data_IF_478413879410
#
_entry.id   IF_478413879410
#
_cell.length_a   1.000
_cell.length_b   1.000
_cell.length_c   1.000
_cell.angle_alpha   90.00
_cell.angle_beta   90.00
_cell.angle_gamma   90.00
#
_symmetry.space_group_name_H-M   'P 1'
#
loop_
_entity.id
_entity.type
_entity.pdbx_description
1 polymer ?
#
# COMPACT_ATOMS: atom_id res chain seq x y z
N UNK A 1 -5.54 8.60 6.58
CA UNK A 1 -6.58 9.86 6.75
C UNK A 1 -7.48 9.98 5.52
N UNK A 2 -8.84 9.92 5.88
CA UNK A 2 -9.51 9.80 5.00
C UNK A 2 -9.53 10.96 3.66
N UNK A 3 -10.21 9.65 2.20
CA UNK A 3 -9.95 10.80 1.14
C UNK A 3 -11.41 11.73 1.30
N UNK A 4 -11.67 12.76 1.09
CA UNK A 4 -12.74 13.89 1.67
C UNK A 4 -13.01 14.08 -0.27
N UNK A 5 -13.94 13.70 -0.77
CA UNK A 5 -14.13 14.28 -1.98
C UNK A 5 -15.43 15.30 -1.66
N UNK A 6 -16.10 15.84 -0.45
CA UNK A 6 -16.06 17.03 0.09
C UNK A 6 -15.20 18.16 -0.38
N UNK A 7 -13.80 17.81 -0.08
CA UNK A 7 -12.63 18.51 -0.42
C UNK A 7 -12.33 18.45 1.30
N UNK A 8 -12.52 18.12 2.48
CA UNK A 8 -12.12 18.58 4.00
C UNK A 8 -11.01 18.01 4.21
N UNK A 9 -10.65 16.75 3.54
CA UNK A 9 -9.75 15.64 3.91
C UNK A 9 -8.65 15.85 3.19
N UNK A 10 -7.46 15.78 4.06
CA UNK A 10 -6.01 15.52 3.22
C UNK A 10 -5.77 14.95 2.31
N UNK A 11 -6.28 13.44 2.02
CA UNK A 11 -5.88 12.38 1.18
C UNK A 11 -4.23 12.20 1.64
N UNK A 12 -4.10 12.17 2.52
CA UNK A 12 -2.64 11.95 2.99
C UNK A 12 -2.42 10.60 3.19
N UNK A 13 -1.52 10.01 2.80
CA UNK A 13 -1.00 8.23 3.22
C UNK A 13 -0.53 8.57 4.70
N UNK A 14 -0.55 7.94 5.92
CA UNK A 14 -0.23 8.03 6.96
C UNK A 14 1.68 7.86 7.21
N UNK A 15 1.94 8.41 8.38
CA UNK A 15 3.29 7.24 8.41
C UNK A 15 3.61 6.42 8.76
N UNK A 16 4.54 5.40 8.33
CA UNK A 16 4.22 3.75 8.26
C UNK A 16 5.84 4.17 8.66
N UNK A 17 6.00 2.72 9.77
CA UNK A 17 7.59 2.17 10.49
C UNK A 17 7.11 0.57 10.57
N UNK A 18 8.20 -0.20 10.30
CA UNK A 18 8.22 -1.71 10.63
C UNK A 18 9.68 -2.13 10.33
N UNK A 19 9.77 -3.24 11.06
CA UNK A 19 10.68 -3.34 12.04
C UNK A 19 10.81 -4.97 11.92
N UNK A 20 11.95 -5.73 12.20
CA UNK A 20 12.30 -7.39 13.17
C UNK A 20 12.12 -8.39 11.18
N UNK A 21 12.49 -7.42 10.29
CA UNK A 21 12.13 -8.59 8.76
C UNK A 21 13.33 -9.29 9.01
N UNK A 22 13.41 -10.61 7.98
CA UNK A 22 14.59 -11.35 8.00
C UNK A 22 15.46 -11.34 7.15
N UNK A 23 17.20 -11.26 7.84
CA UNK A 23 18.12 -10.83 7.37
C UNK A 23 18.39 -11.55 5.55
N UNK A 24 17.26 -11.92 5.11
CA UNK A 24 17.45 -12.32 3.91
C UNK A 24 16.27 -11.13 2.88
N UNK A 25 15.72 -10.23 3.76
CA UNK A 25 14.94 -9.41 3.01
C UNK A 25 15.57 -8.86 1.93
N UNK A 26 15.18 -8.84 0.88
CA UNK A 26 15.70 -8.39 -0.29
C UNK A 26 15.03 -6.98 -1.08
N UNK A 27 13.34 -7.15 -0.93
CA UNK A 27 12.68 -5.90 -0.55
C UNK A 27 11.56 -6.11 -0.30
N UNK A 28 10.59 -4.94 0.18
CA UNK A 28 9.22 -4.78 0.48
C UNK A 28 8.38 -4.39 -0.72
N UNK A 29 6.79 -4.73 -0.09
CA UNK A 29 5.68 -4.71 -0.59
C UNK A 29 5.05 -4.12 0.41
N UNK A 30 4.66 -2.92 0.45
CA UNK A 30 3.75 -2.53 0.89
C UNK A 30 2.02 -2.27 0.40
N UNK A 31 0.68 -2.31 1.36
CA UNK A 31 -0.54 -2.59 0.49
C UNK A 31 -1.03 -1.29 1.82
N UNK A 32 -2.32 -1.11 1.06
CA UNK A 32 -4.04 -0.65 2.03
C UNK A 32 -4.85 -1.32 1.26
N UNK A 33 -5.37 -2.06 1.91
CA UNK A 33 -6.39 -3.08 1.16
C UNK A 33 -7.96 -2.74 2.79
N UNK A 34 -8.94 -2.38 1.74
CA UNK A 34 -10.49 -2.66 2.67
C UNK A 34 -10.66 -3.72 2.19
N UNK A 35 -11.32 -4.37 3.50
CA UNK A 35 -11.84 -5.98 3.06
C UNK A 35 -13.38 -5.60 3.25
N UNK A 36 -14.06 -4.39 3.74
CA UNK A 36 -15.10 -4.24 4.32
C UNK A 36 -15.83 -3.34 3.14
N UNK A 37 -15.24 -3.22 2.26
CA UNK A 37 -15.88 -2.15 1.08
C UNK A 37 -16.72 -2.65 -0.05
N UNK A 38 -18.32 -2.31 -0.18
CA UNK A 38 -19.15 -2.61 -0.72
C UNK A 38 -18.82 -3.27 -2.45
N UNK A 39 -18.46 -3.90 -2.60
CA UNK A 39 -17.48 -4.85 -3.56
C UNK A 39 -17.81 -6.15 -3.29
N UNK A 40 -17.44 -7.27 -4.33
CA UNK A 40 -17.26 -8.43 -4.53
C UNK A 40 -15.96 -8.55 -4.03
N UNK A 41 -14.41 -7.32 -4.57
CA UNK A 41 -13.34 -7.75 -4.63
C UNK A 41 -12.73 -7.27 -3.22
N UNK A 42 -13.21 -6.81 -2.48
CA UNK A 42 -12.88 -5.65 -1.35
C UNK A 42 -12.46 -4.20 -2.36
N UNK A 43 -11.30 -3.50 -1.50
CA UNK A 43 -10.91 -2.24 -2.30
C UNK A 43 -9.20 -1.72 -1.68
N UNK A 44 -8.19 -2.18 -2.92
CA UNK A 44 -7.12 -1.51 -2.65
C UNK A 44 -6.58 0.03 -3.02
N UNK A 45 -6.45 0.61 -1.87
CA UNK A 45 -6.37 1.88 -1.40
C UNK A 45 -4.80 2.27 -2.18
N UNK A 46 -4.01 1.33 -1.65
CA UNK A 46 -2.54 2.04 -2.17
C UNK A 46 -1.96 0.62 -2.12
N UNK A 47 -0.80 0.53 -2.84
CA UNK A 47 0.07 -0.60 -3.42
C UNK A 47 1.47 0.41 -3.74
N UNK A 48 2.36 -0.52 -2.88
CA UNK A 48 4.04 0.23 -3.48
C UNK A 48 4.87 -0.95 -3.60
N UNK A 49 5.63 -1.31 -4.29
CA UNK A 49 6.21 -2.36 -4.51
C UNK A 49 8.09 -2.04 -4.72
N UNK A 50 8.57 -3.10 -4.64
CA UNK A 50 10.40 -3.05 -4.82
C UNK A 50 11.02 -1.90 -4.05
N UNK A 51 10.53 -2.04 -2.80
CA UNK A 51 10.82 -1.13 -1.37
C UNK A 51 11.82 -1.79 -1.09
N UNK A 52 13.35 -0.89 -1.51
CA UNK A 52 14.94 -1.77 -0.98
C UNK A 52 14.58 -2.23 0.56
N UNK A 53 15.55 -2.74 1.02
CA UNK A 53 15.21 -3.57 2.25
C UNK A 53 15.89 -2.54 3.62
N UNK A 54 16.68 -1.57 2.77
CA UNK A 54 17.34 -0.47 3.40
C UNK A 54 15.92 0.67 4.13
N UNK A 55 15.17 0.26 3.79
CA UNK A 55 13.60 1.26 4.10
C UNK A 55 13.01 0.90 4.78
N UNK A 56 12.86 1.28 6.26
CA UNK A 56 12.35 0.61 6.91
C UNK A 56 10.67 1.77 7.13
N UNK A 57 10.68 2.51 6.92
CA UNK A 57 9.69 3.47 7.49
C UNK A 57 9.32 4.36 6.14
N UNK A 58 8.04 5.02 5.82
CA UNK A 58 7.69 6.11 4.78
C UNK A 58 7.19 6.85 5.89
N UNK A 59 7.40 8.31 5.87
CA UNK A 59 6.68 9.64 6.01
C UNK A 59 5.30 9.75 6.01
N UNK A 60 4.76 10.84 6.38
CA UNK A 60 3.56 11.19 5.81
C UNK A 60 3.41 11.78 4.89
N UNK A 61 2.14 11.26 4.01
CA UNK A 61 2.13 12.12 2.40
C UNK A 61 3.54 11.29 1.10
N UNK A 62 4.04 10.34 2.02
CA UNK A 62 5.15 9.29 0.79
C UNK A 62 3.83 8.54 -0.44
N UNK A 63 2.66 8.17 -0.27
CA UNK A 63 1.92 7.88 -1.03
C UNK A 63 1.52 9.11 -1.94
N UNK A 64 2.14 10.08 -2.51
CA UNK A 64 1.04 10.94 -3.09
C UNK A 64 1.03 10.82 -4.57
N UNK A 65 2.58 10.08 -5.00
CA UNK A 65 2.76 10.03 -6.38
C UNK A 65 3.81 9.51 -6.28
N UNK A 66 4.38 8.67 -7.68
CA UNK A 66 5.63 7.98 -8.00
C UNK A 66 7.19 8.88 -7.84
N UNK A 67 6.81 9.97 -8.43
CA UNK A 67 8.04 10.87 -8.00
C UNK A 67 8.38 10.84 -6.43
N UNK A 68 7.73 11.49 -5.45
CA UNK A 68 8.02 10.63 -4.20
C UNK A 68 7.88 9.96 -3.61
N UNK A 69 7.77 8.52 -3.77
CA UNK A 69 8.05 7.28 -3.32
C UNK A 69 9.35 6.83 -4.32
N UNK A 70 9.73 7.38 -4.84
CA UNK A 70 11.24 7.03 -5.65
C UNK A 70 12.44 8.20 -5.21
N UNK A 71 12.01 9.31 -5.02
CA UNK A 71 12.69 10.05 -4.38
C UNK A 71 12.93 9.27 -2.54
N UNK A 72 12.24 9.23 -1.72
CA UNK A 72 12.50 8.27 -0.83
C UNK A 72 12.95 7.02 -0.92
N UNK A 73 12.83 6.11 -1.99
CA UNK A 73 13.37 4.78 -1.83
C UNK A 73 14.54 4.61 -3.11
N UNK A 74 15.42 5.79 -3.24
CA UNK A 74 16.19 5.77 -4.09
C UNK A 74 16.04 5.35 -5.78
N UNK A 75 14.77 5.60 -5.82
CA UNK A 75 14.96 5.14 -7.76
C UNK A 75 13.55 4.24 -8.15
N UNK A 76 13.91 2.92 -7.24
CA UNK A 76 13.16 1.56 -7.25
C UNK A 76 11.45 1.59 -7.19
N UNK A 77 11.21 2.19 -5.98
CA UNK A 77 9.81 1.65 -5.73
C UNK A 77 8.88 2.31 -6.48
N UNK A 78 7.76 1.90 -7.09
CA UNK A 78 7.08 2.47 -7.58
C UNK A 78 5.42 1.91 -7.07
N UNK A 79 4.73 2.93 -7.60
CA UNK A 79 3.16 2.52 -7.10
C UNK A 79 2.59 1.74 -8.28
N UNK A 80 1.38 0.08 -7.55
CA UNK A 80 0.54 -0.02 -8.54
C UNK A 80 -0.62 0.68 -8.38
N UNK A 81 -1.54 0.40 -9.58
CA UNK A 81 -2.76 1.44 -10.02
C UNK A 81 -3.52 0.65 -8.72
N UNK A 82 -3.74 1.88 -7.75
CA UNK A 82 -5.23 1.65 -6.94
C UNK A 82 -6.43 1.16 -7.64
N UNK A 83 -7.48 1.09 -6.86
CA UNK A 83 -9.02 0.34 -7.00
C UNK A 83 -9.85 2.41 -7.42
N UNK A 84 -9.33 2.90 -7.55
CA UNK A 84 -9.36 4.43 -7.85
C UNK A 84 -9.37 4.73 -9.78
N UNK A 85 -7.99 4.06 -9.50
CA UNK A 85 -7.61 4.40 -11.08
C UNK A 85 -6.11 4.95 -10.94
N UNK A 86 -5.45 5.42 -9.74
CA UNK A 86 -4.65 6.37 -9.73
C UNK A 86 -3.46 5.49 -8.96
N UNK A 87 -2.23 5.85 -9.74
CA UNK A 87 -0.85 5.17 -9.00
C UNK A 87 -0.45 6.12 -7.76
N UNK A 88 -1.26 6.06 -6.63
CA UNK A 88 -0.98 6.81 -5.49
C UNK A 88 -1.93 6.12 -4.56
N UNK A 89 -1.81 6.45 -3.25
CA UNK A 89 -2.85 6.64 -2.16
C UNK A 89 -3.81 7.10 -2.23
N UNK A 90 -4.54 6.52 -1.75
CA UNK A 90 -6.11 7.24 -2.04
C UNK A 90 -6.85 6.79 -0.59
N UNK A 91 -7.08 7.52 -0.09
CA UNK A 91 -7.63 7.63 1.86
C UNK A 91 -8.79 7.38 1.78
N UNK A 92 -9.31 6.64 2.70
CA UNK A 92 -10.48 5.78 3.49
C UNK A 92 -12.02 7.05 2.63
N UNK A 93 -13.07 6.21 2.23
CA UNK A 93 -14.26 6.85 1.64
C UNK A 93 -15.78 6.19 1.29
N UNK A 94 -15.30 5.59 2.84
CA UNK A 94 -17.03 4.41 2.96
C UNK A 94 -18.05 4.94 2.63
N UNK A 95 -18.92 4.60 2.95
CA UNK A 95 -20.60 4.97 2.18
C UNK A 95 -20.98 5.56 3.56
N UNK A 96 -21.74 6.93 3.59
CA UNK A 96 -22.17 7.25 4.90
C UNK A 96 -23.39 7.09 5.57
N UNK A 97 -22.90 6.82 6.82
CA UNK A 97 -23.39 5.80 7.27
C UNK A 97 -23.51 4.35 7.17
N UNK A 98 -22.97 3.71 6.52
CA UNK A 98 -22.14 2.43 6.63
C UNK A 98 -21.69 1.79 8.31
N UNK A 99 -21.27 0.59 7.88
CA UNK A 99 -20.43 0.12 9.43
C UNK A 99 -19.05 0.50 9.52
N UNK A 100 -18.25 0.20 10.19
CA UNK A 100 -16.80 0.77 10.76
C UNK A 100 -15.94 -0.03 9.36
N UNK A 101 -15.00 0.23 8.74
CA UNK A 101 -14.84 -0.29 7.23
C UNK A 101 -13.08 -0.73 8.00
N UNK A 102 -12.55 -1.63 8.19
CA UNK A 102 -11.42 -1.79 8.09
C UNK A 102 -9.89 -1.14 7.14
N UNK A 103 -9.13 -0.93 7.47
CA UNK A 103 -7.88 -0.40 6.44
C UNK A 103 -7.06 -1.27 7.28
N UNK A 104 -6.61 -2.37 6.30
CA UNK A 104 -5.65 -3.15 6.62
C UNK A 104 -4.46 -2.89 5.35
N UNK A 105 -3.48 -1.87 6.29
CA UNK A 105 -1.35 -1.82 6.31
C UNK A 105 -1.08 -3.11 6.46
N UNK A 106 -0.45 -3.51 5.28
CA UNK A 106 0.56 -4.75 5.53
C UNK A 106 1.94 -4.52 4.63
N UNK A 107 2.99 -5.23 5.46
CA UNK A 107 4.66 -5.37 5.15
C UNK A 107 4.76 -6.23 4.49
N UNK A 108 5.15 -6.66 3.18
CA UNK A 108 5.51 -8.36 3.00
C UNK A 108 6.98 -8.10 2.72
N UNK A 109 7.69 -8.81 3.50
CA UNK A 109 8.95 -8.88 3.59
C UNK A 109 9.29 -9.95 2.36
N UNK A 110 10.18 -9.71 0.85
CA UNK A 110 10.28 -10.56 -0.12
C UNK A 110 11.73 -11.06 -0.16
N UNK A 111 12.28 -12.11 -0.60
CA UNK A 111 13.33 -12.86 -0.85
C UNK A 111 13.95 -12.11 -1.90
N UNK A 112 13.60 -12.07 -3.00
CA UNK A 112 13.67 -11.34 -3.84
C UNK A 112 13.81 -10.04 -3.89
N UNK A 113 14.66 -9.19 -5.19
CA UNK A 113 14.72 -7.53 -5.07
C UNK A 113 13.79 -6.94 -5.44
N UNK A 114 12.88 -7.61 -6.66
CA UNK A 114 11.92 -6.96 -7.66
C UNK A 114 11.04 -7.84 -8.03
N UNK A 115 9.75 -7.32 -8.23
CA UNK A 115 8.88 -8.32 -8.57
C UNK A 115 9.00 -8.06 -10.15
N UNK A 116 9.37 -7.37 -10.73
CA UNK A 116 9.72 -7.37 -11.92
C UNK A 116 8.72 -7.07 -12.92
N UNK A 117 7.67 -6.46 -12.15
CA UNK A 117 6.13 -5.94 -13.05
C UNK A 117 6.55 -4.90 -13.95
N UNK A 118 5.36 -4.56 -14.65
CA UNK A 118 4.90 -3.85 -15.77
C UNK A 118 4.29 -2.74 -14.65
N UNK A 119 4.56 -1.63 -14.32
CA UNK A 119 3.48 -0.51 -13.51
C UNK A 119 2.33 -0.87 -14.45
N UNK A 120 2.67 -0.18 -15.53
CA UNK A 120 1.09 -0.15 -16.21
C UNK A 120 0.14 -1.12 -16.61
N UNK A 121 0.11 -2.52 -16.55
CA UNK A 121 -0.26 -3.66 -16.34
C UNK A 121 -0.29 -4.82 -15.08
N UNK A 122 0.46 -4.27 -14.20
CA UNK A 122 0.22 -4.86 -13.01
C UNK A 122 -0.49 -4.69 -12.32
N UNK A 123 -1.45 -6.00 -11.92
CA UNK A 123 -2.47 -5.76 -10.64
C UNK A 123 -2.27 -5.78 -9.21
N UNK A 124 -2.97 -5.44 -8.33
CA UNK A 124 -2.94 -5.38 -7.06
C UNK A 124 -2.93 -7.32 -6.75
N UNK A 125 -4.13 -7.85 -7.59
CA UNK A 125 -3.88 -9.78 -7.47
C UNK A 125 -2.72 -10.07 -7.93
N UNK A 126 -2.20 -9.94 -8.98
CA UNK A 126 -0.58 -10.19 -9.53
C UNK A 126 0.40 -9.95 -7.93
N UNK A 127 0.20 -8.73 -7.86
CA UNK A 127 1.42 -8.27 -6.61
C UNK A 127 1.43 -9.46 -5.85
N UNK A 128 0.00 -9.27 -5.14
CA UNK A 128 -0.04 -10.19 -3.94
C UNK A 128 0.18 -12.10 -4.12
N UNK A 129 -0.07 -12.38 -5.65
CA UNK A 129 -0.02 -13.31 -5.64
C UNK A 129 1.31 -13.61 -5.67
N UNK A 130 2.52 -13.12 -6.41
CA UNK A 130 3.75 -13.61 -6.63
C UNK A 130 4.55 -13.09 -5.10
N UNK A 131 4.02 -12.07 -4.27
CA UNK A 131 4.42 -12.51 -2.77
C UNK A 131 4.33 -13.18 -2.29
N UNK A 132 3.18 -14.13 -2.22
CA UNK A 132 2.51 -15.24 -1.59
C UNK A 132 3.75 -16.40 -1.66
N UNK A 133 4.47 -16.43 -2.90
CA UNK A 133 5.53 -17.01 -3.19
C UNK A 133 6.67 -16.90 -2.89
N UNK A 134 7.18 -15.67 -2.84
CA UNK A 134 8.28 -15.13 -2.39
C UNK A 134 8.67 -14.14 -1.16
N UNK A 135 8.00 -14.67 0.02
CA UNK A 135 7.41 -14.17 0.79
C UNK A 135 8.32 -14.61 1.88
N UNK A 136 9.04 -13.90 2.75
CA UNK A 136 9.55 -14.50 4.28
C UNK A 136 9.05 -13.98 5.34
N UNK A 137 8.25 -13.02 5.54
CA UNK A 137 7.27 -12.58 6.45
C UNK A 137 6.54 -11.28 5.93
N UNK A 138 5.68 -11.29 7.05
CA UNK A 138 4.80 -10.06 6.58
C UNK A 138 3.66 -9.59 8.22
N UNK A 139 4.04 -8.37 8.61
CA UNK A 139 3.50 -7.55 9.41
C UNK A 139 2.26 -6.93 8.69
N UNK A 140 1.46 -6.53 9.60
CA UNK A 140 0.17 -5.86 9.37
C UNK A 140 -0.31 -5.12 10.43
N UNK A 141 -1.22 -3.93 10.40
CA UNK A 141 -1.80 -2.78 10.98
C UNK A 141 -2.93 -2.54 10.47
N UNK A 142 -3.71 -2.35 11.70
CA UNK A 142 -5.74 -2.37 10.98
C UNK A 142 -6.38 -0.88 11.62
N UNK A 143 -6.35 -0.13 10.96
CA UNK A 143 -7.00 1.11 11.57
C UNK A 143 -8.61 0.79 10.80
N UNK A 144 -9.63 1.44 11.53
CA UNK A 144 -10.93 1.48 11.08
C UNK A 144 -11.56 2.61 11.23
N UNK A 145 -13.01 3.44 9.97
CA UNK A 145 -13.10 4.44 9.63
C UNK A 145 -14.31 4.12 9.53
N UNK A 146 -15.24 5.41 9.74
CA UNK A 146 -16.61 5.56 9.04
C UNK A 146 -17.32 6.96 8.74
N UNK A 147 -18.10 7.10 8.30
CA UNK A 147 -18.49 8.31 7.65
C UNK A 147 -20.24 8.19 8.57
#
# INVERSE_FOLDING_TARGET
MPRDFSGEGANQSPQLSWSGAPAQTASYVLSCFDPDAPTPSGYWHWTVVDIPPSVTSLPLGAGADDATIKALTGGRAFHIRNDSGDFAYDGPFPPAGDRDHRYVFAVHALRIPSLELDPDTATNATVHFMSLFNGLARATLTATYSR
#
